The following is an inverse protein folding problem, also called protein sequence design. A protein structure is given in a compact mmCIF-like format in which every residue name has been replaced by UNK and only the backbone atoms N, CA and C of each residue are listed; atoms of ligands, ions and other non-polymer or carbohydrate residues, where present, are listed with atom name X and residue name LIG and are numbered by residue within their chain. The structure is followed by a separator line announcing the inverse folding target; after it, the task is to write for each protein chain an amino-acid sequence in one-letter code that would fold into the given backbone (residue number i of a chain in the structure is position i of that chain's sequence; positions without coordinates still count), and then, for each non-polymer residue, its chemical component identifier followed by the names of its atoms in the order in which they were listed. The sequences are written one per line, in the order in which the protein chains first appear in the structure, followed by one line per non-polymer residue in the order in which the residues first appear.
data_IF_703888087504
#
_entry.id   IF_703888087504
#
_cell.length_a   1.000
_cell.length_b   1.000
_cell.length_c   1.000
_cell.angle_alpha   90.00
_cell.angle_beta   90.00
_cell.angle_gamma   90.00
#
_symmetry.space_group_name_H-M   'P 1'
#
loop_
_entity.id
_entity.type
_entity.pdbx_description
1 polymer ?
#
# COMPACT_ATOMS: atom_id res chain seq x y z
N UNK A 1 -1.18 -9.73 -7.31
CA UNK A 1 -1.33 -8.28 -6.40
C UNK A 1 -2.69 -7.56 -7.39
N UNK A 2 -3.18 -6.87 -6.44
CA UNK A 2 -4.47 -6.16 -6.51
C UNK A 2 -4.31 -4.97 -7.55
N UNK A 3 -5.54 -4.53 -8.52
CA UNK A 3 -5.14 -2.97 -8.82
C UNK A 3 -6.22 -2.14 -8.82
N UNK A 4 -6.66 -1.61 -7.98
CA UNK A 4 -8.02 -0.15 -7.51
C UNK A 4 -7.79 0.98 -8.22
N UNK A 5 -8.67 0.82 -8.99
CA UNK A 5 -8.83 2.24 -10.29
C UNK A 5 -9.31 3.60 -9.25
N UNK A 6 -10.48 3.31 -7.92
CA UNK A 6 -11.20 4.31 -7.68
C UNK A 6 -10.39 4.75 -5.55
N UNK A 7 -9.43 4.27 -5.28
CA UNK A 7 -9.04 4.70 -4.04
C UNK A 7 -9.00 5.91 -3.61
N UNK A 8 -10.20 6.41 -3.08
CA UNK A 8 -10.32 7.65 -2.31
C UNK A 8 -9.43 7.62 -1.32
N UNK A 9 -7.96 8.59 -1.08
CA UNK A 9 -7.62 8.64 0.29
C UNK A 9 -8.34 9.83 1.22
N UNK A 10 -9.44 10.18 1.35
CA UNK A 10 -9.91 10.40 2.54
C UNK A 10 -10.88 9.96 2.93
N UNK A 11 -11.70 9.08 2.22
CA UNK A 11 -12.59 7.48 2.46
C UNK A 11 -12.15 6.57 2.95
N UNK A 12 -11.01 5.87 1.92
CA UNK A 12 -11.02 4.24 2.26
C UNK A 12 -9.80 4.05 2.97
N UNK A 13 -9.88 2.55 3.31
CA UNK A 13 -8.68 1.50 4.13
C UNK A 13 -8.40 0.70 3.16
N UNK A 14 -7.31 0.27 3.30
CA UNK A 14 -6.49 -1.25 3.31
C UNK A 14 -6.62 -1.75 4.59
N UNK A 15 -7.19 -3.22 4.66
CA UNK A 15 -6.68 -4.01 5.64
C UNK A 15 -5.65 -4.93 5.07
N UNK A 16 -4.56 -4.90 6.32
CA UNK A 16 -3.12 -5.71 5.55
C UNK A 16 -2.72 -6.56 6.45
N UNK A 17 -3.80 -7.11 7.66
CA UNK A 17 -3.90 -7.47 8.88
C UNK A 17 -3.30 -9.00 8.48
N UNK A 18 -3.94 -9.45 7.26
CA UNK A 18 -4.09 -11.22 7.66
C UNK A 18 -2.04 -11.01 6.70
N UNK A 19 -1.56 -10.39 6.00
CA UNK A 19 0.15 -10.19 5.42
C UNK A 19 1.05 -10.28 6.45
N UNK A 20 1.96 -11.48 6.78
CA UNK A 20 2.47 -11.83 7.65
C UNK A 20 4.19 -10.71 7.46
N UNK A 21 4.55 -10.66 7.99
CA UNK A 21 5.57 -9.30 8.34
C UNK A 21 4.95 -8.00 8.71
N UNK A 22 3.98 -7.41 8.96
CA UNK A 22 3.58 -6.24 8.58
C UNK A 22 3.03 -6.46 10.26
N UNK A 23 3.62 -4.99 10.80
CA UNK A 23 3.12 -4.68 12.71
C UNK A 23 2.47 -3.12 12.13
N UNK A 24 3.44 -2.44 11.67
CA UNK A 24 3.53 -1.00 11.31
C UNK A 24 3.67 -0.57 9.71
N UNK A 25 3.01 0.77 9.65
CA UNK A 25 3.38 1.23 8.43
C UNK A 25 4.94 1.47 7.74
N UNK A 26 5.91 1.27 8.70
CA UNK A 26 7.09 1.38 8.68
C UNK A 26 7.54 -0.08 8.09
N UNK A 27 7.03 -1.09 8.18
CA UNK A 27 7.20 -2.49 7.31
C UNK A 27 6.83 -2.64 5.71
N UNK A 28 5.70 -1.72 5.50
CA UNK A 28 5.40 -1.15 4.21
C UNK A 28 6.55 -0.61 3.45
N UNK A 29 6.76 -1.01 2.12
CA UNK A 29 7.56 -0.12 1.10
C UNK A 29 6.29 0.60 -0.07
N UNK A 30 6.54 1.81 0.17
CA UNK A 30 6.05 2.68 -1.50
C UNK A 30 6.61 3.35 -2.16
N UNK A 31 6.16 2.85 -3.77
CA UNK A 31 6.97 2.84 -4.55
C UNK A 31 5.88 4.21 -5.72
N UNK A 32 6.34 5.28 -6.33
CA UNK A 32 5.35 5.89 -7.53
C UNK A 32 6.07 5.58 -8.50
N UNK A 33 5.39 4.70 -9.68
CA UNK A 33 5.37 4.29 -10.83
C UNK A 33 4.33 5.03 -11.51
N UNK A 34 5.11 6.32 -12.39
CA UNK A 34 3.86 6.74 -13.09
C UNK A 34 2.77 7.60 -12.28
N UNK A 35 1.52 7.50 -12.85
CA UNK A 35 0.31 8.14 -11.98
C UNK A 35 -0.12 7.07 -10.98
N UNK A 36 0.79 5.77 -10.43
CA UNK A 36 0.32 4.83 -9.31
C UNK A 36 0.69 4.23 -8.65
N UNK A 37 0.53 5.15 -7.58
CA UNK A 37 1.38 3.95 -5.74
C UNK A 37 1.36 2.48 -5.93
N UNK A 38 2.48 2.28 -5.85
CA UNK A 38 2.52 0.60 -5.42
C UNK A 38 2.82 0.81 -4.09
N UNK A 39 2.06 -0.20 -3.59
CA UNK A 39 2.09 -0.53 -1.75
C UNK A 39 3.28 -2.15 -1.96
N UNK A 40 4.32 -1.93 -1.42
CA UNK A 40 4.64 -3.28 -0.88
C UNK A 40 4.87 -3.79 0.36
N UNK A 41 4.62 -5.33 0.24
CA UNK A 41 4.94 -5.87 1.61
C UNK A 41 6.26 -6.85 1.94
N UNK A 42 6.99 -6.96 3.10
CA UNK A 42 8.10 -7.56 3.14
C UNK A 42 7.79 -9.23 2.87
N UNK A 43 8.89 -9.92 1.91
CA UNK A 43 8.08 -10.90 1.82
C UNK A 43 10.02 -12.08 1.80
N UNK A 44 10.22 -13.20 2.74
CA UNK A 44 11.81 -13.42 2.56
C UNK A 44 12.70 -11.83 2.64
N UNK A 45 13.16 -12.25 2.20
CA UNK A 45 14.73 -10.75 1.69
C UNK A 45 14.54 -9.85 0.94
N UNK A 46 13.30 -9.78 0.83
CA UNK A 46 12.44 -8.22 0.36
C UNK A 46 11.26 -7.75 0.13
N UNK A 47 10.78 -7.40 -1.08
CA UNK A 47 9.31 -6.72 -1.22
C UNK A 47 8.48 -7.34 -2.60
N UNK A 48 7.17 -7.50 -2.11
CA UNK A 48 6.66 -7.90 -3.01
C UNK A 48 5.67 -6.46 -3.07
N UNK A 49 5.05 -6.15 -4.42
CA UNK A 49 3.91 -5.11 -4.36
C UNK A 49 2.73 -6.10 -4.39
N UNK A 50 1.72 -5.56 -3.11
CA UNK A 50 0.60 -6.19 -3.14
C UNK A 50 -0.76 -5.72 -3.28
N UNK A 51 -0.51 -4.09 -3.59
CA UNK A 51 -1.62 -3.56 -4.07
C UNK A 51 -1.11 -1.88 -4.97
N UNK A 52 -1.48 -2.44 -6.11
CA UNK A 52 -1.57 -0.65 -6.81
C UNK A 52 -2.81 0.19 -7.37
N UNK A 53 -2.80 1.19 -6.58
CA UNK A 53 -3.60 2.27 -6.74
C UNK A 53 -3.13 3.36 -7.86
N UNK A 54 -4.59 3.35 -9.23
CA UNK A 54 -4.32 4.24 -10.14
C UNK A 54 -4.62 5.83 -9.33
N UNK A 55 -3.94 6.51 -10.28
CA UNK A 55 -4.36 8.26 -9.89
C UNK A 55 -4.11 9.14 -8.41
N UNK A 56 -3.44 7.86 -7.42
CA UNK A 56 -2.70 7.66 -6.44
C UNK A 56 -1.06 8.66 -5.96
N UNK A 57 -0.53 9.68 -5.44
CA UNK A 57 0.68 9.69 -5.10
C UNK A 57 0.93 9.39 -3.81
N UNK A 58 2.01 8.45 -3.92
CA UNK A 58 2.52 7.75 -2.55
C UNK A 58 2.84 8.43 -1.49
N UNK A 59 3.03 10.14 -1.49
CA UNK A 59 2.75 11.41 -0.37
C UNK A 59 1.98 11.34 0.46
N UNK A 60 0.54 11.05 -0.36
CA UNK A 60 -0.83 11.30 -0.09
C UNK A 60 -1.12 9.99 1.21
N UNK A 61 -0.29 8.75 1.26
CA UNK A 61 -0.28 7.36 1.74
C UNK A 61 0.46 7.75 2.81
N UNK A 62 -0.43 7.84 4.21
CA UNK A 62 -0.33 7.73 5.39
C UNK A 62 -1.18 6.70 6.12
N UNK A 63 -0.60 6.66 7.67
CA UNK A 63 -1.09 5.05 8.68
C UNK A 63 -2.57 5.19 8.74
N UNK A 64 -3.21 6.29 8.55
CA UNK A 64 -4.90 6.16 8.18
C UNK A 64 -5.28 5.66 7.72
N UNK A 65 -4.66 5.18 6.51
CA UNK A 65 -5.22 4.56 5.18
C UNK A 65 -4.89 2.69 5.08
N UNK A 66 -4.28 2.57 6.31
CA UNK A 66 -4.12 1.18 6.49
C UNK A 66 -4.47 0.80 7.51
N UNK A 67 -5.18 -0.71 7.81
CA UNK A 67 -5.57 -1.34 8.73
C UNK A 67 -4.33 -2.42 8.94
N UNK A 68 -3.31 -2.30 10.31
CA UNK A 68 -2.44 -3.52 10.26
C UNK A 68 -2.48 -3.99 11.41
#
# INVERSE_FOLDING_TARGET
CDRITDFEIVKDKMDLRRIRGISSIDDLNFIQSGNRALIQAPVGNGFRTVARLDDVDVNDLDNRHFRL
#
